data_IF_063640144603
#
_entry.id   IF_063640144603
#
_cell.length_a   1.000
_cell.length_b   1.000
_cell.length_c   1.000
_cell.angle_alpha   90.00
_cell.angle_beta   90.00
_cell.angle_gamma   90.00
#
_symmetry.space_group_name_H-M   'P 1'
#
loop_
_entity.id
_entity.type
_entity.pdbx_description
1 polymer ?
#
# COMPACT_ATOMS: atom_id res chain seq x y z
N UNK A 1 26.24 -55.12 -9.90
CA UNK A 1 25.48 -53.82 -11.01
C UNK A 1 24.41 -53.35 -10.34
N UNK A 2 24.77 -51.79 -10.56
CA UNK A 2 24.06 -51.18 -9.62
C UNK A 2 23.76 -49.94 -10.80
N UNK A 3 22.32 -50.19 -11.48
CA UNK A 3 21.95 -49.12 -12.17
C UNK A 3 21.29 -47.97 -11.36
N UNK A 4 21.91 -47.06 -11.62
CA UNK A 4 21.34 -45.50 -11.59
C UNK A 4 20.99 -45.27 -12.55
N UNK A 5 19.21 -45.18 -12.59
CA UNK A 5 18.49 -44.77 -13.28
C UNK A 5 18.14 -42.65 -13.04
N UNK A 6 18.79 -41.97 -13.25
CA UNK A 6 18.31 -40.87 -13.90
C UNK A 6 17.35 -39.91 -13.38
N UNK A 7 17.67 -39.14 -12.61
CA UNK A 7 17.23 -37.68 -12.31
C UNK A 7 17.69 -36.66 -13.49
N UNK A 8 16.88 -36.86 -14.61
CA UNK A 8 17.19 -35.84 -15.61
C UNK A 8 15.95 -35.04 -15.30
N UNK A 9 16.54 -33.53 -14.25
CA UNK A 9 16.02 -32.03 -13.77
C UNK A 9 16.17 -31.85 -15.35
N UNK A 10 14.84 -31.86 -16.65
CA UNK A 10 15.19 -31.03 -17.55
C UNK A 10 14.90 -29.53 -17.44
N UNK A 11 15.93 -29.05 -17.04
CA UNK A 11 16.17 -27.65 -16.81
C UNK A 11 15.94 -27.01 -18.66
N UNK A 12 14.22 -27.06 -18.63
CA UNK A 12 14.09 -25.99 -20.38
C UNK A 12 14.35 -24.44 -19.29
N UNK A 13 14.82 -23.77 -20.12
CA UNK A 13 15.00 -22.63 -20.24
C UNK A 13 13.89 -22.07 -20.75
N UNK A 14 12.80 -21.88 -19.85
CA UNK A 14 11.94 -21.11 -20.24
C UNK A 14 11.80 -19.69 -20.02
N UNK A 15 11.73 -19.15 -21.70
CA UNK A 15 11.78 -17.73 -21.76
C UNK A 15 10.44 -17.59 -22.09
N UNK A 16 10.38 -16.66 -20.78
CA UNK A 16 8.88 -15.69 -20.50
C UNK A 16 8.78 -14.65 -21.46
N UNK A 17 7.79 -14.67 -21.85
CA UNK A 17 7.62 -13.09 -22.68
C UNK A 17 7.77 -11.90 -21.91
N UNK A 18 8.04 -10.87 -22.87
CA UNK A 18 8.41 -9.49 -21.76
C UNK A 18 6.45 -9.22 -21.41
N UNK A 19 6.59 -7.89 -20.26
CA UNK A 19 5.70 -7.47 -19.78
C UNK A 19 4.49 -6.78 -20.45
N UNK A 20 5.15 -6.15 -21.35
CA UNK A 20 4.28 -5.28 -21.74
C UNK A 20 3.59 -5.80 -22.72
N UNK A 21 4.06 -7.35 -23.72
CA UNK A 21 3.55 -8.48 -24.33
C UNK A 21 1.84 -8.73 -24.03
N UNK A 22 2.02 -9.10 -22.49
CA UNK A 22 0.95 -9.41 -21.84
C UNK A 22 -0.33 -9.07 -21.70
N UNK A 23 -1.85 -9.64 -21.81
CA UNK A 23 -2.84 -9.15 -21.39
C UNK A 23 -3.18 -8.40 -20.60
N UNK A 24 -3.53 -7.24 -20.23
CA UNK A 24 -3.40 -5.89 -18.84
C UNK A 24 -4.27 -6.59 -17.76
N UNK A 25 -4.61 -7.67 -17.59
CA UNK A 25 -4.85 -7.99 -16.45
C UNK A 25 -3.98 -8.89 -16.13
N UNK A 26 -3.33 -9.75 -16.49
CA UNK A 26 -2.10 -10.60 -16.58
C UNK A 26 -0.79 -9.48 -16.28
N UNK A 27 -0.78 -9.06 -16.60
CA UNK A 27 0.12 -7.62 -16.06
C UNK A 27 0.09 -7.17 -14.93
N UNK A 28 -1.38 -6.83 -14.55
CA UNK A 28 -2.10 -5.74 -13.32
C UNK A 28 -2.08 -7.35 -11.87
N UNK A 29 -2.42 -8.60 -12.81
CA UNK A 29 -2.45 -9.30 -11.72
C UNK A 29 -0.32 -9.96 -11.07
N UNK A 30 0.50 -10.15 -12.13
CA UNK A 30 2.21 -9.77 -12.25
C UNK A 30 2.94 -8.89 -11.27
N UNK A 31 1.74 -7.52 -11.74
CA UNK A 31 2.31 -6.55 -10.53
C UNK A 31 2.24 -6.65 -9.30
N UNK A 32 0.94 -6.98 -9.02
CA UNK A 32 0.03 -7.39 -7.56
C UNK A 32 1.06 -8.42 -6.79
N UNK A 33 1.41 -9.08 -7.54
CA UNK A 33 2.65 -10.61 -6.92
C UNK A 33 3.58 -9.77 -6.90
N UNK A 34 4.82 -9.01 -7.87
CA UNK A 34 5.78 -8.50 -7.54
C UNK A 34 6.00 -7.78 -6.57
N UNK A 35 4.76 -6.59 -6.09
CA UNK A 35 4.49 -5.61 -5.15
C UNK A 35 4.28 -6.68 -3.73
N UNK A 36 3.55 -7.82 -3.52
CA UNK A 36 3.30 -8.76 -2.45
C UNK A 36 4.78 -9.64 -1.94
N UNK A 37 5.05 -10.28 -3.11
CA UNK A 37 6.15 -11.31 -2.56
C UNK A 37 7.85 -10.43 -2.69
N UNK A 38 7.65 -9.25 -3.35
CA UNK A 38 8.88 -8.67 -3.49
C UNK A 38 9.80 -9.16 -3.91
N UNK A 39 8.96 -9.73 -5.47
CA UNK A 39 9.64 -10.80 -6.66
C UNK A 39 9.56 -9.42 -8.30
N UNK A 40 10.46 -9.68 -8.93
CA UNK A 40 9.96 -9.03 -10.44
C UNK A 40 9.87 -10.05 -11.64
N UNK A 41 9.48 -10.09 -12.09
CA UNK A 41 8.87 -10.80 -13.69
C UNK A 41 10.06 -9.75 -14.65
N UNK A 42 10.27 -10.86 -15.63
CA UNK A 42 10.17 -11.68 -15.65
C UNK A 42 11.19 -12.91 -14.65
N UNK A 43 12.08 -12.44 -14.09
CA UNK A 43 13.25 -13.03 -13.03
C UNK A 43 12.97 -14.15 -12.46
N UNK A 44 12.91 -15.85 -12.47
CA UNK A 44 12.18 -16.56 -11.88
C UNK A 44 12.94 -16.79 -10.64
N UNK A 45 12.32 -16.41 -9.21
CA UNK A 45 12.57 -16.92 -7.96
C UNK A 45 13.14 -18.10 -7.99
N UNK A 46 14.52 -17.74 -7.18
CA UNK A 46 16.08 -19.10 -7.67
C UNK A 46 14.57 -20.43 -6.59
N UNK A 47 13.89 -19.88 -5.54
CA UNK A 47 13.31 -20.90 -5.34
C UNK A 47 11.66 -20.32 -4.02
N UNK A 48 10.96 -20.10 -4.99
CA UNK A 48 9.65 -19.67 -4.37
C UNK A 48 9.08 -20.85 -2.50
N UNK A 49 9.23 -21.97 -3.00
CA UNK A 49 9.49 -22.44 -1.65
C UNK A 49 9.94 -22.39 -0.02
N UNK A 50 10.93 -21.51 -0.80
CA UNK A 50 12.01 -21.31 0.68
C UNK A 50 11.96 -19.81 1.16
N UNK A 51 11.18 -18.82 0.37
CA UNK A 51 10.30 -17.55 0.61
C UNK A 51 8.80 -18.13 1.25
N UNK A 52 8.21 -19.51 0.76
CA UNK A 52 7.07 -20.04 1.30
C UNK A 52 7.23 -20.09 2.65
N UNK A 53 8.74 -21.08 3.59
CA UNK A 53 8.95 -20.82 4.89
C UNK A 53 8.64 -19.72 6.08
N UNK A 54 9.24 -18.85 5.10
CA UNK A 54 9.19 -17.47 5.48
C UNK A 54 7.83 -17.25 5.75
N UNK A 55 7.19 -16.38 4.45
CA UNK A 55 5.78 -15.94 5.07
C UNK A 55 4.86 -16.68 4.26
N UNK A 56 4.18 -17.92 4.99
CA UNK A 56 3.36 -18.55 4.69
C UNK A 56 2.07 -18.17 4.19
N UNK A 57 1.74 -17.07 4.72
CA UNK A 57 0.72 -16.24 4.73
C UNK A 57 0.28 -15.70 3.72
N UNK A 58 1.59 -14.77 3.20
CA UNK A 58 1.95 -14.66 1.68
C UNK A 58 1.91 -15.10 0.45
N UNK A 59 2.58 -16.12 0.78
CA UNK A 59 2.41 -17.66 -0.31
C UNK A 59 0.75 -18.09 -0.47
N UNK A 60 -0.30 -18.33 0.40
CA UNK A 60 -1.52 -18.22 0.56
C UNK A 60 -2.38 -17.36 0.38
N UNK A 61 -1.91 -16.03 0.40
CA UNK A 61 -2.57 -14.92 -0.34
C UNK A 61 -2.32 -15.41 -1.42
N UNK A 62 -1.21 -14.97 -2.02
CA UNK A 62 -0.81 -15.07 -3.93
C UNK A 62 -1.45 -16.20 -4.57
N UNK A 63 -1.45 -17.52 -3.99
CA UNK A 63 -2.14 -19.14 -4.34
C UNK A 63 -3.88 -18.57 -4.68
N UNK A 64 -4.42 -17.72 -3.69
CA UNK A 64 -6.15 -16.98 -3.49
C UNK A 64 -5.84 -16.09 -4.60
N UNK A 65 -5.08 -15.04 -4.83
CA UNK A 65 -5.16 -13.96 -5.81
C UNK A 65 -5.10 -15.03 -7.58
N UNK A 66 -4.12 -16.04 -7.54
CA UNK A 66 -4.31 -16.47 -8.94
C UNK A 66 -5.14 -17.39 -8.86
N UNK A 67 -5.64 -17.87 -7.96
CA UNK A 67 -7.08 -19.09 -8.25
C UNK A 67 -8.03 -18.04 -8.55
N UNK A 68 -8.35 -17.22 -7.57
CA UNK A 68 -9.57 -16.42 -7.98
C UNK A 68 -9.25 -15.36 -9.36
N UNK A 69 -8.13 -14.55 -10.06
CA UNK A 69 -8.41 -15.09 -11.18
C UNK A 69 -8.89 -15.96 -12.42
N UNK A 70 -8.24 -17.00 -11.92
CA UNK A 70 -8.59 -17.84 -13.07
C UNK A 70 -9.80 -17.94 -13.15
N UNK A 71 -10.82 -18.71 -11.68
CA UNK A 71 -11.93 -19.14 -11.58
C UNK A 71 -12.92 -18.14 -12.26
N UNK A 72 -12.82 -16.40 -12.35
CA UNK A 72 -13.29 -15.35 -12.55
C UNK A 72 -13.27 -15.00 -14.13
N UNK A 73 -12.34 -14.91 -14.59
CA UNK A 73 -11.57 -14.01 -15.71
C UNK A 73 -12.14 -15.11 -17.12
N UNK A 74 -12.47 -14.80 -18.27
CA UNK A 74 -12.53 -15.15 -19.57
C UNK A 74 -11.60 -16.42 -19.55
N UNK A 75 -12.49 -17.19 -20.65
CA UNK A 75 -11.30 -18.95 -20.66
C UNK A 75 -9.67 -18.48 -21.17
N UNK A 76 -9.67 -17.50 -22.20
CA UNK A 76 -8.94 -17.09 -23.06
C UNK A 76 -7.32 -16.43 -21.66
N UNK A 77 -7.60 -15.76 -20.84
CA UNK A 77 -7.10 -15.20 -19.72
C UNK A 77 -6.64 -16.87 -18.74
N UNK A 78 -7.91 -17.39 -18.31
CA UNK A 78 -7.74 -18.53 -17.41
C UNK A 78 -6.86 -19.39 -18.01
N UNK A 79 -6.66 -19.59 -18.92
CA UNK A 79 -5.74 -20.30 -19.95
C UNK A 79 -4.14 -20.00 -19.93
N UNK A 80 -3.99 -19.17 -19.12
CA UNK A 80 -2.52 -18.26 -19.58
C UNK A 80 -1.67 -19.05 -18.39
N UNK A 81 -0.63 -19.26 -19.04
CA UNK A 81 0.21 -20.67 -18.51
C UNK A 81 1.67 -19.47 -17.89
N UNK A 82 1.57 -17.94 -17.95
CA UNK A 82 2.42 -17.29 -17.92
C UNK A 82 3.61 -17.46 -15.99
N UNK A 83 1.83 -17.13 -15.78
CA UNK A 83 1.94 -16.85 -14.66
C UNK A 83 2.59 -18.08 -13.54
N UNK A 84 2.46 -19.10 -13.76
CA UNK A 84 2.86 -20.85 -13.62
C UNK A 84 4.43 -20.75 -13.60
N UNK A 85 4.59 -20.80 -14.97
CA UNK A 85 5.73 -20.37 -15.41
C UNK A 85 6.89 -20.07 -14.50
N UNK A 86 6.39 -18.59 -14.54
CA UNK A 86 6.86 -17.84 -13.80
C UNK A 86 7.33 -17.97 -12.09
N UNK A 87 5.93 -18.67 -11.67
CA UNK A 87 6.09 -18.44 -9.87
C UNK A 87 6.74 -20.41 -9.96
N UNK A 88 6.87 -21.12 -10.73
CA UNK A 88 7.09 -22.36 -10.28
C UNK A 88 5.55 -23.09 -9.90
N UNK A 89 4.62 -22.79 -9.80
CA UNK A 89 3.75 -23.09 -9.19
C UNK A 89 2.47 -24.43 -10.27
N UNK A 90 2.87 -25.34 -9.34
CA UNK A 90 1.95 -26.59 -9.96
C UNK A 90 0.54 -26.17 -10.25
N UNK A 91 -0.31 -26.66 -11.44
CA UNK A 91 -1.67 -26.18 -11.32
C UNK A 91 -2.54 -27.37 -10.28
N UNK A 92 -2.00 -28.40 -9.75
CA UNK A 92 -2.78 -28.95 -8.92
C UNK A 92 -2.62 -28.43 -7.57
N UNK A 93 -1.72 -27.23 -7.37
CA UNK A 93 -2.00 -26.79 -6.19
C UNK A 93 -2.86 -25.67 -5.91
N UNK A 94 -3.88 -25.22 -7.37
CA UNK A 94 -4.55 -23.94 -7.20
C UNK A 94 -6.05 -24.40 -6.76
N UNK A 95 -6.28 -23.67 -5.63
CA UNK A 95 -7.67 -24.07 -5.14
C UNK A 95 -8.49 -23.84 -5.71
N UNK A 96 -9.91 -24.88 -5.70
CA UNK A 96 -11.22 -24.31 -6.41
C UNK A 96 -12.07 -23.49 -5.87
N UNK A 97 -12.76 -22.80 -6.42
CA UNK A 97 -13.62 -21.53 -6.06
C UNK A 97 -13.90 -21.75 -4.79
N UNK A 98 -14.79 -23.02 -4.09
CA UNK A 98 -15.58 -23.17 -3.03
C UNK A 98 -14.21 -23.01 -2.00
N UNK A 99 -12.85 -23.73 -2.05
CA UNK A 99 -11.66 -23.35 -1.15
C UNK A 99 -11.43 -21.69 -1.41
N UNK A 100 -11.15 -21.20 -2.29
CA UNK A 100 -11.01 -19.44 -2.55
C UNK A 100 -12.07 -19.25 -1.56
N UNK A 101 -13.09 -19.28 -1.80
CA UNK A 101 -14.40 -18.37 -1.18
C UNK A 101 -13.97 -18.43 0.31
N UNK A 102 -14.29 -19.85 1.11
CA UNK A 102 -13.94 -20.41 2.24
C UNK A 102 -12.52 -19.74 2.82
N UNK A 103 -11.33 -19.69 2.57
CA UNK A 103 -10.39 -19.07 2.92
C UNK A 103 -10.49 -17.34 2.84
N UNK A 104 -10.69 -17.03 1.90
CA UNK A 104 -11.60 -15.36 1.44
C UNK A 104 -12.09 -14.68 2.98
N UNK A 105 -12.84 -16.10 3.45
CA UNK A 105 -13.53 -15.59 4.45
C UNK A 105 -12.85 -15.49 6.17
N UNK A 106 -11.79 -16.31 6.16
CA UNK A 106 -11.08 -16.27 7.19
C UNK A 106 -10.25 -14.97 7.96
N UNK A 107 -10.45 -15.11 9.53
CA UNK A 107 -9.59 -13.67 9.80
C UNK A 107 -8.38 -12.92 9.28
N UNK A 108 -7.21 -14.24 9.17
CA UNK A 108 -5.98 -13.72 8.89
C UNK A 108 -5.82 -13.58 7.42
N UNK A 109 -6.48 -14.50 6.48
CA UNK A 109 -6.31 -14.15 5.11
C UNK A 109 -6.83 -12.52 4.89
N UNK A 110 -8.30 -12.31 5.68
CA UNK A 110 -8.97 -10.91 5.23
C UNK A 110 -7.88 -9.80 6.05
N UNK A 111 -7.68 -9.91 7.03
CA UNK A 111 -5.83 -9.24 7.79
C UNK A 111 -5.16 -8.81 6.53
N UNK A 112 -4.33 -10.05 6.61
CA UNK A 112 -3.26 -9.65 5.29
C UNK A 112 -3.38 -9.33 3.76
N UNK A 113 -4.97 -9.64 3.26
CA UNK A 113 -5.46 -8.57 2.19
C UNK A 113 -5.66 -7.22 2.32
N UNK A 114 -5.66 -7.06 3.52
CA UNK A 114 -6.41 -5.70 3.55
C UNK A 114 -4.75 -4.70 4.31
N UNK A 115 -4.24 -5.23 4.91
CA UNK A 115 -2.82 -4.61 5.65
C UNK A 115 -1.99 -4.32 3.80
N UNK A 116 -2.15 -5.02 3.20
CA UNK A 116 -1.31 -4.77 1.68
C UNK A 116 -2.69 -4.56 0.74
N UNK A 117 -3.21 -3.66 0.62
CA UNK A 117 -4.53 -3.00 0.12
C UNK A 117 -4.76 -3.84 -0.86
N UNK A 118 -4.94 -5.45 -1.11
CA UNK A 118 -5.74 -6.32 -1.74
C UNK A 118 -7.20 -6.06 -1.74
N UNK A 119 -7.31 -6.08 -0.41
CA UNK A 119 -8.75 -5.79 -0.29
C UNK A 119 -9.36 -4.44 0.63
N UNK A 120 -10.59 -4.38 0.52
CA UNK A 120 -11.55 -3.39 1.19
C UNK A 120 -12.08 -4.05 2.36
N UNK A 121 -12.59 -3.68 3.12
CA UNK A 121 -13.25 -3.64 4.43
C UNK A 121 -14.54 -4.48 3.89
N UNK A 122 -15.58 -4.28 2.84
CA UNK A 122 -16.61 -5.56 2.40
C UNK A 122 -16.02 -6.54 0.86
N UNK A 123 -16.22 -7.37 1.39
CA UNK A 123 -15.68 -8.64 0.62
C UNK A 123 -16.87 -8.97 -0.49
N UNK A 124 -16.82 -8.63 -1.74
CA UNK A 124 -15.57 -9.45 -2.39
C UNK A 124 -15.13 -8.64 -3.63
N UNK A 125 -14.72 -6.94 -3.35
CA UNK A 125 -14.16 -6.35 -4.56
C UNK A 125 -12.92 -6.41 -4.31
N UNK A 126 -12.09 -7.79 -4.65
CA UNK A 126 -10.31 -8.11 -4.44
C UNK A 126 -9.77 -6.65 -5.77
N UNK A 127 -9.02 -5.83 -4.96
CA UNK A 127 -8.69 -4.25 -5.53
C UNK A 127 -7.40 -4.65 -6.22
N UNK A 128 -7.26 -5.54 -7.16
CA UNK A 128 -5.90 -5.67 -7.78
C UNK A 128 -4.77 -4.29 -8.20
N UNK A 129 -5.06 -3.22 -7.63
CA UNK A 129 -4.15 -2.49 -8.12
C UNK A 129 -3.56 -1.66 -6.94
N UNK A 130 -1.98 -2.63 -7.04
CA UNK A 130 -0.91 -1.98 -5.95
C UNK A 130 -0.53 -0.74 -6.27
N UNK A 131 -0.60 -0.22 -7.87
CA UNK A 131 -0.29 1.01 -8.06
C UNK A 131 0.17 2.11 -7.97
N UNK A 132 1.50 2.71 -7.54
CA UNK A 132 1.86 3.80 -6.84
C UNK A 132 1.42 5.16 -7.23
N UNK A 133 0.37 5.45 -6.48
CA UNK A 133 -0.31 6.93 -6.97
C UNK A 133 0.30 8.02 -7.40
N UNK A 134 0.62 9.20 -8.41
CA UNK A 134 0.98 10.05 -9.14
C UNK A 134 1.40 10.93 -7.72
N UNK A 135 2.42 11.66 -7.76
CA UNK A 135 2.05 12.92 -6.83
C UNK A 135 1.18 14.52 -7.13
N UNK A 136 0.32 14.83 -6.23
CA UNK A 136 -0.15 15.99 -6.39
C UNK A 136 0.40 17.11 -5.99
N UNK A 137 0.31 18.39 -6.33
CA UNK A 137 0.77 19.42 -5.47
C UNK A 137 -0.64 20.34 -5.13
N UNK A 138 -0.72 20.81 -3.74
CA UNK A 138 -1.75 21.93 -3.18
C UNK A 138 -1.23 23.07 -2.56
N UNK A 139 -1.38 24.28 -3.01
CA UNK A 139 -0.61 25.47 -2.68
C UNK A 139 -1.45 25.44 -1.14
N UNK A 140 -1.74 25.65 0.26
CA UNK A 140 -2.14 26.24 1.21
C UNK A 140 -2.26 27.83 1.49
N UNK A 141 -2.84 28.55 0.44
CA UNK A 141 -3.06 29.77 0.51
C UNK A 141 -3.87 30.43 1.09
N UNK A 142 -4.74 29.97 1.59
CA UNK A 142 -5.96 30.31 2.79
C UNK A 142 -5.45 29.77 4.32
N UNK A 143 -6.04 31.17 5.11
CA UNK A 143 -5.76 30.71 6.54
C UNK A 143 -6.39 29.74 6.95
N UNK A 144 -7.19 28.40 6.25
CA UNK A 144 -7.57 27.30 5.97
C UNK A 144 -7.94 26.87 4.86
N UNK A 145 -7.61 25.99 5.21
CA UNK A 145 -7.42 24.98 4.00
C UNK A 145 -7.62 23.75 3.99
N UNK A 146 -9.05 23.24 3.24
CA UNK A 146 -9.73 21.83 3.76
C UNK A 146 -9.65 20.87 2.69
N UNK A 147 -9.32 19.52 3.13
CA UNK A 147 -9.12 18.54 1.81
C UNK A 147 -10.05 17.19 2.55
N UNK A 148 -10.70 16.99 1.17
CA UNK A 148 -11.50 15.32 1.92
C UNK A 148 -10.32 13.87 1.06
N UNK A 149 -11.07 12.92 1.72
CA UNK A 149 -10.26 12.07 0.88
C UNK A 149 -11.28 10.38 1.15
N UNK A 150 -11.04 10.19 0.44
CA UNK A 150 -11.96 9.07 0.58
C UNK A 150 -10.77 7.54 0.99
N UNK A 151 -11.20 6.67 1.84
CA UNK A 151 -10.27 5.33 2.61
C UNK A 151 -9.88 4.51 1.39
N UNK A 152 -10.83 4.31 0.50
CA UNK A 152 -10.09 3.86 -0.38
C UNK A 152 -9.11 3.89 -1.93
N UNK A 153 -9.30 5.51 -1.72
CA UNK A 153 -8.72 5.79 -2.63
C UNK A 153 -7.09 5.73 -2.24
N UNK A 154 -5.88 5.21 -2.93
CA UNK A 154 -4.58 5.27 -2.92
C UNK A 154 -3.53 6.46 -3.31
N UNK A 155 -3.36 7.68 -3.30
CA UNK A 155 -2.92 8.74 -2.86
C UNK A 155 -2.17 9.62 -2.33
N UNK A 156 -1.81 10.64 -3.39
CA UNK A 156 -0.31 11.30 -2.69
C UNK A 156 -0.58 12.86 -2.95
N UNK A 157 -0.46 13.72 -1.82
CA UNK A 157 -0.71 14.94 -2.43
C UNK A 157 0.26 15.81 -1.01
N UNK A 158 1.39 16.57 -1.88
CA UNK A 158 2.45 17.54 -1.22
C UNK A 158 1.87 18.95 -1.19
N UNK A 159 1.36 19.36 0.14
CA UNK A 159 0.57 20.55 0.50
C UNK A 159 2.10 21.72 0.75
N UNK A 160 1.91 22.10 -0.11
CA UNK A 160 2.77 23.68 0.09
C UNK A 160 2.56 24.87 0.62
N UNK A 161 2.84 25.39 1.48
CA UNK A 161 2.39 27.34 2.25
C UNK A 161 3.75 27.50 2.42
N UNK A 162 3.44 29.09 2.39
CA UNK A 162 4.40 30.03 2.21
C UNK A 162 4.31 30.87 3.70
N UNK A 163 5.45 31.41 4.19
CA UNK A 163 5.21 32.68 5.07
C UNK A 163 4.59 31.82 6.29
N UNK A 164 4.83 30.88 7.33
CA UNK A 164 3.95 30.71 7.89
C UNK A 164 4.26 30.89 9.07
N UNK A 165 4.01 31.42 10.18
CA UNK A 165 4.67 31.86 11.44
C UNK A 165 3.68 30.81 12.29
N UNK A 166 2.56 30.01 12.32
CA UNK A 166 1.93 28.96 12.91
C UNK A 166 1.13 28.59 12.39
N UNK A 167 0.54 27.00 12.75
CA UNK A 167 0.07 25.83 12.35
C UNK A 167 -0.85 25.44 13.08
N UNK A 168 -1.61 24.68 12.78
CA UNK A 168 -2.43 23.81 13.22
C UNK A 168 -3.22 22.67 12.26
N UNK A 169 -2.75 21.55 12.34
CA UNK A 169 -3.42 20.43 11.19
C UNK A 169 -4.50 19.57 12.20
N UNK A 170 -5.92 19.24 11.81
CA UNK A 170 -6.66 18.48 12.29
C UNK A 170 -7.18 17.77 11.52
N UNK A 171 -7.18 16.31 11.71
CA UNK A 171 -7.71 15.42 10.83
C UNK A 171 -9.08 15.03 11.35
N UNK A 172 -9.95 14.74 10.71
CA UNK A 172 -11.42 14.26 11.44
C UNK A 172 -11.48 13.15 10.26
N UNK A 173 -11.99 12.30 11.15
CA UNK A 173 -12.17 10.81 10.31
C UNK A 173 -13.78 10.20 10.76
N UNK A 174 -14.62 10.25 9.53
CA UNK A 174 -15.81 9.85 9.19
C UNK A 174 -15.92 8.92 8.84
N UNK A 175 -16.72 7.84 9.19
CA UNK A 175 -17.38 6.80 8.21
C UNK A 175 -18.71 7.53 7.94
N UNK A 176 -19.45 7.51 6.66
CA UNK A 176 -20.93 7.52 6.33
C UNK A 176 -21.65 6.31 6.42
N UNK A 177 -22.73 6.37 6.32
CA UNK A 177 -24.26 5.34 6.06
C UNK A 177 -23.78 4.81 4.49
N UNK A 178 -23.41 5.89 3.47
CA UNK A 178 -23.70 5.25 2.06
C UNK A 178 -22.37 4.67 1.63
N UNK A 179 -21.61 5.19 2.16
CA UNK A 179 -20.01 4.33 2.15
C UNK A 179 -19.39 4.02 2.63
N UNK A 180 -18.75 2.73 2.61
CA UNK A 180 -18.24 1.51 3.35
C UNK A 180 -16.91 1.87 4.23
N UNK A 181 -16.29 3.03 3.89
CA UNK A 181 -15.00 3.65 3.20
C UNK A 181 -14.69 4.74 4.32
N UNK A 182 -13.68 4.63 5.26
CA UNK A 182 -13.34 5.92 6.05
C UNK A 182 -12.63 7.00 5.46
N UNK A 183 -13.57 8.05 5.74
CA UNK A 183 -13.29 9.50 4.95
C UNK A 183 -12.00 9.82 5.90
N UNK A 184 -11.55 10.90 5.13
CA UNK A 184 -10.38 11.43 6.16
C UNK A 184 -10.54 13.27 5.45
N UNK A 185 -10.99 14.24 6.63
CA UNK A 185 -10.29 15.61 6.30
C UNK A 185 -9.53 16.17 7.17
N UNK A 186 -9.20 16.40 6.52
CA UNK A 186 -7.24 17.31 6.53
C UNK A 186 -7.55 18.63 6.86
N UNK A 187 -7.98 19.34 7.58
CA UNK A 187 -7.90 20.81 7.62
C UNK A 187 -6.66 21.41 8.16
N UNK A 188 -5.86 21.85 7.54
CA UNK A 188 -5.16 23.18 7.86
C UNK A 188 -4.96 24.70 8.49
N UNK A 189 -5.43 24.76 9.50
CA UNK A 189 -5.33 26.26 10.23
C UNK A 189 -3.68 27.30 10.32
N UNK A 190 -3.35 27.84 9.23
CA UNK A 190 -2.21 28.54 9.34
C UNK A 190 -2.22 30.32 9.86
N UNK A 191 -1.53 30.52 10.42
CA UNK A 191 -0.94 32.23 10.39
C UNK A 191 -0.08 32.61 9.75
N UNK A 192 -0.48 33.61 9.66
CA UNK A 192 0.85 34.43 9.03
C UNK A 192 1.21 36.03 9.80
N UNK A 193 1.95 36.73 9.41
CA UNK A 193 2.83 37.88 10.15
C UNK A 193 1.19 38.57 10.94
N UNK A 194 0.90 38.93 9.47
CA UNK A 194 -0.53 39.73 9.60
C UNK A 194 -2.12 39.19 10.09
N UNK A 195 -1.93 37.76 10.48
CA UNK A 195 -2.78 37.35 10.63
C UNK A 195 -2.82 35.29 11.64
N UNK A 196 -2.18 35.71 12.48
CA UNK A 196 -2.07 34.96 13.58
C UNK A 196 -3.15 34.44 14.11
N UNK A 197 -3.25 32.60 14.21
CA UNK A 197 -4.27 31.82 14.41
C UNK A 197 -4.81 32.33 16.16
N UNK A 198 -6.03 32.45 16.53
CA UNK A 198 -6.78 32.47 17.73
C UNK A 198 -7.10 31.40 18.07
N UNK A 199 -6.38 30.27 18.13
CA UNK A 199 -6.86 28.98 18.53
C UNK A 199 -6.33 28.58 19.77
N UNK A 200 -6.84 27.73 20.56
CA UNK A 200 -5.24 27.51 22.26
C UNK A 200 -4.75 26.46 21.69
N UNK A 201 -4.71 25.57 20.52
CA UNK A 201 -4.42 24.49 20.07
C UNK A 201 -3.49 24.49 18.75
N UNK A 202 -3.23 25.92 18.41
CA UNK A 202 -2.20 26.12 17.80
C UNK A 202 -0.90 25.87 18.26
N UNK A 203 -0.33 25.91 17.62
CA UNK A 203 1.63 25.52 17.57
C UNK A 203 1.66 27.18 18.37
N UNK A 204 2.57 27.41 18.88
CA UNK A 204 3.35 28.48 18.81
C UNK A 204 3.84 29.02 17.70
N UNK A 205 3.78 30.07 17.43
CA UNK A 205 4.37 31.67 16.46
C UNK A 205 6.20 31.14 16.56
N UNK A 206 6.48 31.03 15.42
CA UNK A 206 7.86 30.93 15.25
C UNK A 206 8.39 32.28 14.91
N UNK A 207 9.22 32.61 15.34
CA UNK A 207 10.85 34.15 15.09
C UNK A 207 10.12 34.59 14.00
N UNK A 208 10.73 33.78 12.92
CA UNK A 208 10.33 34.48 11.83
C UNK A 208 9.44 33.20 11.03
N UNK A 209 8.98 33.45 9.63
CA UNK A 209 8.48 33.03 8.67
C UNK A 209 8.71 31.67 8.11
N UNK A 210 8.38 30.82 8.20
CA UNK A 210 9.13 29.67 7.50
C UNK A 210 7.78 28.96 5.90
N UNK A 211 8.82 28.20 5.16
CA UNK A 211 7.85 27.40 3.89
C UNK A 211 7.69 26.10 4.66
N UNK A 212 6.07 26.08 4.68
CA UNK A 212 5.72 24.46 5.13
C UNK A 212 5.48 23.30 4.05
N UNK A 213 5.90 22.31 4.18
CA UNK A 213 6.22 20.99 3.27
C UNK A 213 5.37 20.17 3.81
N UNK A 214 4.39 19.29 3.84
CA UNK A 214 3.59 18.40 4.12
C UNK A 214 3.01 17.20 3.36
N UNK A 215 3.73 16.06 3.34
CA UNK A 215 3.44 15.11 2.55
C UNK A 215 2.10 14.04 3.17
N UNK A 216 0.50 14.01 2.25
CA UNK A 216 -0.09 13.06 2.61
C UNK A 216 -0.01 12.04 1.66
N UNK A 217 0.05 10.94 2.49
CA UNK A 217 -0.14 9.65 1.99
C UNK A 217 -1.35 8.42 2.06
N UNK A 218 -2.22 8.07 1.92
CA UNK A 218 -3.49 7.67 1.75
C UNK A 218 -2.49 6.15 1.33
N UNK A 219 -2.32 5.35 2.26
CA UNK A 219 -1.67 4.12 1.87
C UNK A 219 -2.73 2.90 1.70
N UNK A 220 -3.70 3.14 1.84
CA UNK A 220 -4.55 2.07 1.73
C UNK A 220 -4.04 0.36 1.55
N UNK A 221 -3.43 0.23 2.55
CA UNK A 221 -2.54 -0.80 3.52
C UNK A 221 -0.99 -0.40 3.15
N UNK A 222 -0.03 -0.26 4.59
CA UNK A 222 0.93 0.58 4.49
C UNK A 222 2.21 -1.01 4.57
N UNK A 223 1.89 -2.41 4.05
CA UNK A 223 2.28 -3.33 4.07
C UNK A 223 3.35 -4.02 3.07
N UNK A 224 2.55 -2.85 1.83
CA UNK A 224 2.95 -3.15 0.54
C UNK A 224 4.79 -2.95 0.43
N UNK A 225 5.38 -3.53 -0.75
CA UNK A 225 6.79 -3.43 -0.36
C UNK A 225 7.43 -1.47 -1.61
N UNK A 226 6.42 -2.10 -2.11
CA UNK A 226 6.01 -0.38 -3.21
C UNK A 226 5.72 0.66 -2.50
N UNK A 227 5.05 0.29 -1.60
CA UNK A 227 4.86 1.82 -0.48
C UNK A 227 5.90 2.52 0.10
N UNK A 228 6.78 1.10 0.80
CA UNK A 228 7.69 2.00 1.78
C UNK A 228 8.94 2.12 0.09
N UNK A 229 8.89 1.91 -0.92
CA UNK A 229 10.01 2.14 -1.88
C UNK A 229 9.87 3.62 -2.25
N UNK A 230 8.73 3.91 -2.66
CA UNK A 230 7.91 5.30 -3.18
C UNK A 230 7.80 6.46 -1.95
N UNK A 231 7.72 5.78 -0.71
CA UNK A 231 7.48 7.04 0.37
C UNK A 231 9.03 7.25 0.53
N UNK A 232 10.09 6.29 0.31
CA UNK A 232 11.66 7.01 0.58
C UNK A 232 11.66 7.85 -0.55
N UNK A 233 11.35 7.62 -1.93
CA UNK A 233 11.55 8.63 -3.33
C UNK A 233 11.11 9.72 -3.09
N UNK A 234 9.77 10.04 -2.31
CA UNK A 234 8.73 11.31 -2.27
C UNK A 234 9.63 12.25 -1.07
N UNK A 235 10.27 11.73 0.09
CA UNK A 235 11.00 11.90 0.97
C UNK A 235 12.44 12.81 0.65
N UNK A 236 12.79 11.71 -0.08
CA UNK A 236 13.96 12.12 -0.51
C UNK A 236 14.02 13.27 -1.65
N UNK A 237 13.45 13.63 -2.75
CA UNK A 237 12.83 14.34 -3.53
C UNK A 237 12.51 15.90 -2.84
N UNK A 238 11.25 15.68 -2.23
CA UNK A 238 10.80 16.91 -1.30
C UNK A 238 11.20 16.90 -0.08
N UNK A 239 11.70 16.49 0.77
CA UNK A 239 12.17 16.91 1.86
C UNK A 239 10.80 17.37 2.64
N UNK A 240 9.78 16.71 3.40
CA UNK A 240 8.49 17.09 3.67
C UNK A 240 8.82 17.40 4.94
N UNK A 241 8.49 18.57 5.62
CA UNK A 241 8.64 18.71 7.27
C UNK A 241 7.50 17.75 8.34
N UNK A 242 6.03 17.60 7.39
CA UNK A 242 5.49 16.59 8.32
C UNK A 242 5.20 15.58 7.07
N UNK A 243 4.94 14.59 7.78
CA UNK A 243 4.65 12.95 6.83
C UNK A 243 2.88 12.39 7.63
N UNK A 244 2.09 12.68 7.02
CA UNK A 244 0.77 12.24 7.31
C UNK A 244 0.29 11.11 6.55
N UNK A 245 0.48 9.63 6.85
CA UNK A 245 0.09 8.55 6.23
C UNK A 245 -1.34 8.20 7.01
N UNK A 246 -2.45 7.92 5.96
CA UNK A 246 -3.83 7.59 6.16
C UNK A 246 -4.37 5.91 6.05
N UNK A 247 -5.19 5.49 6.47
CA UNK A 247 -5.29 3.87 6.08
C UNK A 247 -4.01 2.88 5.96
N UNK A 248 -3.13 2.86 7.26
CA UNK A 248 -2.33 2.25 7.16
C UNK A 248 -2.15 0.91 7.52
N UNK A 249 -3.51 0.38 8.16
CA UNK A 249 -3.66 -0.87 8.59
C UNK A 249 -3.61 -1.79 9.15
N UNK A 250 -2.18 -0.70 9.60
CA UNK A 250 -0.94 -1.36 10.70
C UNK A 250 -0.62 -0.76 12.05
N UNK A 251 -0.34 -1.00 12.79
CA UNK A 251 -0.22 -0.61 14.31
C UNK A 251 0.71 0.61 14.55
N UNK A 252 0.93 1.10 15.73
CA UNK A 252 2.27 1.66 16.16
C UNK A 252 3.04 1.10 15.88
N UNK A 253 3.36 -0.25 16.24
CA UNK A 253 4.69 -1.08 16.32
C UNK A 253 5.64 -0.95 14.47
N UNK A 254 4.38 -1.00 13.62
CA UNK A 254 5.25 -1.22 12.34
C UNK A 254 5.25 0.90 11.75
N UNK A 255 4.67 1.69 12.46
CA UNK A 255 4.85 3.08 12.14
C UNK A 255 6.63 3.21 12.96
N UNK A 256 6.33 3.09 14.32
CA UNK A 256 7.86 3.47 14.71
C UNK A 256 9.23 2.96 13.84
N UNK A 257 8.21 1.17 13.32
CA UNK A 257 9.34 0.96 12.13
C UNK A 257 9.57 1.71 10.59
N UNK A 258 8.68 1.99 10.09
CA UNK A 258 8.99 2.81 8.98
C UNK A 258 9.71 4.30 9.42
N UNK A 259 8.88 5.05 10.54
CA UNK A 259 9.40 6.32 11.02
C UNK A 259 11.12 6.37 11.48
N UNK A 260 11.56 5.03 11.68
CA UNK A 260 13.05 4.79 12.20
C UNK A 260 13.95 4.86 10.89
N UNK A 261 13.13 4.07 10.30
CA UNK A 261 13.80 3.56 9.10
C UNK A 261 13.67 4.53 7.97
N UNK A 262 13.04 5.95 7.70
CA UNK A 262 13.24 6.96 7.05
C UNK A 262 13.34 8.36 7.72
N UNK A 263 13.96 7.70 9.28
CA UNK A 263 14.76 8.58 9.84
C UNK A 263 14.04 10.60 10.60
N UNK A 264 12.59 9.50 10.63
CA UNK A 264 11.58 10.88 11.25
C UNK A 264 12.32 10.69 12.69
N UNK A 265 11.65 11.94 13.82
CA UNK A 265 12.35 11.55 14.89
C UNK A 265 10.89 11.26 16.11
N UNK A 266 9.57 11.56 15.34
CA UNK A 266 8.73 12.15 16.48
C UNK A 266 7.34 11.00 15.76
N UNK A 267 6.74 10.04 15.99
CA UNK A 267 5.62 9.52 15.64
C UNK A 267 4.38 9.52 16.56
N UNK A 268 3.22 10.25 15.66
CA UNK A 268 1.79 9.99 16.18
C UNK A 268 1.09 9.08 15.55
N UNK A 269 0.57 8.21 16.64
CA UNK A 269 -0.21 6.94 15.71
C UNK A 269 -2.11 6.88 16.76
N UNK A 270 -2.53 6.76 15.54
CA UNK A 270 -3.82 6.07 15.77
C UNK A 270 -4.29 4.95 15.20
N UNK A 271 -4.18 3.82 15.76
CA UNK A 271 -4.23 2.06 15.23
C UNK A 271 -5.66 2.10 15.01
N UNK A 272 -5.18 1.45 13.70
CA UNK A 272 -6.75 1.22 12.73
C UNK A 272 -7.81 -0.01 14.06
N UNK A 273 -9.25 0.24 13.22
CA UNK A 273 -9.90 -0.53 14.19
C UNK A 273 -10.36 -1.39 13.10
N UNK A 274 -10.46 -2.80 13.41
CA UNK A 274 -10.52 -3.86 11.93
C UNK A 274 -9.91 -3.96 11.25
N UNK A 275 -10.14 -3.41 10.26
CA UNK A 275 -9.70 -4.07 8.70
C UNK A 275 -9.25 -2.35 7.90
N UNK A 276 -9.71 -1.43 8.98
CA UNK A 276 -9.79 -0.03 8.41
C UNK A 276 -8.95 0.85 8.88
N UNK A 277 -8.02 2.21 8.44
CA UNK A 277 -8.15 3.28 9.16
C UNK A 277 -6.45 3.02 9.30
N UNK A 278 -6.25 3.51 10.59
CA UNK A 278 -4.89 3.85 11.06
C UNK A 278 -4.36 5.15 10.24
N UNK A 279 -3.58 5.89 11.02
CA UNK A 279 -3.03 7.35 10.99
C UNK A 279 -1.85 7.52 11.58
N UNK A 280 -0.83 7.44 10.67
CA UNK A 280 0.46 8.10 11.35
C UNK A 280 0.84 9.29 10.61
N UNK A 281 1.44 9.99 11.90
CA UNK A 281 2.21 11.16 11.36
C UNK A 281 3.55 11.47 12.10
N UNK A 282 4.48 11.87 11.26
CA UNK A 282 5.98 11.97 11.39
C UNK A 282 6.16 13.11 11.68
N UNK A 283 7.07 13.76 11.86
CA UNK A 283 7.98 14.85 11.76
C UNK A 283 9.40 14.70 11.72
N UNK A 284 9.52 15.48 10.69
CA UNK A 284 11.28 15.40 10.95
C UNK A 284 11.77 16.45 12.01
N UNK A 285 13.23 16.50 12.69
CA UNK A 285 13.66 16.87 13.97
C UNK A 285 13.36 18.13 13.62
#
# INVERSE_FOLDING_TARGET
MADQNNDQVINLDIQLPEKEELPQQIRRLIATLEDLLGIQYPSMPPRFAVQSRRRPLLTEVSSILIAYHIHISPRAIAEDRTIYQWLRFQPENIPNLSIVLKKLQQPHIKSCMCINGLATMCLPNIGLSTTNPPLRIAVLTNTVNNYITEGDEKQVVLYEGKNILQGQLTIFTYTTLYTPFTSYHLRFSLGREDSLLQLPTAADAFNEPTDLKALYYNARGAALHSFRAHLRELIQEHKPMILIITETRLGAGEAYQVSNAIQYEEVITVNPTGYCGGIWIDREP
#
